data_IF_744366156567
#
_entry.id   IF_744366156567
#
_cell.length_a   1.000
_cell.length_b   1.000
_cell.length_c   1.000
_cell.angle_alpha   90.00
_cell.angle_beta   90.00
_cell.angle_gamma   90.00
#
_symmetry.space_group_name_H-M   'P 1'
#
loop_
_entity.id
_entity.type
_entity.pdbx_description
1 polymer ?
#
# COMPACT_ATOMS: atom_id res chain seq x y z
N UNK A 1 0.23 -0.91 -21.57
CA UNK A 1 -0.28 -0.17 -19.62
C UNK A 1 0.92 1.17 -19.75
N UNK A 2 0.49 2.27 -19.45
CA UNK A 2 1.59 2.97 -19.29
C UNK A 2 2.52 2.64 -17.55
N UNK A 3 3.55 2.98 -18.08
CA UNK A 3 4.59 2.71 -16.98
C UNK A 3 5.47 4.17 -16.29
N UNK A 4 5.18 4.49 -15.09
CA UNK A 4 5.05 5.78 -14.06
C UNK A 4 6.34 5.51 -13.74
N UNK A 5 7.77 5.82 -14.66
CA UNK A 5 9.21 6.00 -13.99
C UNK A 5 9.10 6.96 -13.00
N UNK A 6 8.42 7.80 -12.39
CA UNK A 6 8.75 9.13 -11.41
C UNK A 6 7.51 9.83 -11.25
N UNK A 7 7.42 9.72 -9.61
CA UNK A 7 6.16 10.61 -8.85
C UNK A 7 6.97 11.94 -8.47
N UNK A 8 6.37 12.64 -8.89
CA UNK A 8 6.23 14.10 -8.33
C UNK A 8 5.82 14.87 -6.84
N UNK A 9 6.22 15.27 -6.16
CA UNK A 9 5.45 15.67 -4.73
C UNK A 9 3.87 16.31 -5.14
N UNK A 10 3.22 15.66 -4.82
CA UNK A 10 2.01 15.59 -5.10
C UNK A 10 1.06 14.61 -5.81
N UNK A 11 1.81 13.56 -6.45
CA UNK A 11 0.96 12.76 -6.95
C UNK A 11 0.60 11.75 -6.57
N UNK A 12 -0.28 11.16 -6.87
CA UNK A 12 -0.65 9.04 -6.08
C UNK A 12 0.54 8.47 -6.43
N UNK A 13 1.41 7.79 -5.63
CA UNK A 13 2.35 7.23 -5.92
C UNK A 13 2.57 5.24 -5.59
N UNK A 14 1.05 4.94 -4.87
CA UNK A 14 1.21 4.01 -3.85
C UNK A 14 -0.38 4.24 -3.89
N UNK A 15 -1.18 2.69 -3.72
CA UNK A 15 -1.88 1.64 -3.15
C UNK A 15 -2.40 0.70 -2.27
N UNK A 16 -2.71 0.77 -1.31
CA UNK A 16 -2.51 -0.79 -0.61
C UNK A 16 -3.74 -0.98 -0.01
N UNK A 17 -4.15 -2.72 -0.11
CA UNK A 17 -5.23 -2.88 1.00
C UNK A 17 -4.73 -3.74 2.14
N UNK A 18 -6.09 -3.23 3.09
CA UNK A 18 -6.05 -3.73 4.30
C UNK A 18 -6.63 -4.95 4.35
N UNK A 19 -6.59 -6.22 4.33
CA UNK A 19 -8.21 -6.98 4.81
C UNK A 19 -8.05 -7.69 6.10
N UNK A 20 -8.80 -8.31 6.45
CA UNK A 20 -9.54 -9.38 7.09
C UNK A 20 -9.16 -10.34 6.98
N UNK A 21 -8.64 -10.95 5.51
CA UNK A 21 -8.59 -11.71 5.18
C UNK A 21 -8.35 -12.04 4.10
N UNK A 22 -6.84 -11.99 3.97
CA UNK A 22 -5.52 -11.95 2.72
C UNK A 22 -5.89 -12.85 1.65
N UNK A 23 -6.19 -14.24 2.19
CA UNK A 23 -6.07 -15.17 0.98
C UNK A 23 -7.16 -14.91 -0.23
N UNK A 24 -8.76 -14.34 0.66
CA UNK A 24 -9.79 -14.32 -0.11
C UNK A 24 -9.63 -13.10 -1.00
N UNK A 25 -8.78 -11.83 -0.50
CA UNK A 25 -8.62 -10.82 -1.43
C UNK A 25 -7.73 -10.73 -2.24
N UNK A 26 -6.51 -12.01 -2.34
CA UNK A 26 -5.71 -11.98 -3.29
C UNK A 26 -6.44 -13.49 -3.83
N UNK A 27 -7.37 -14.42 -4.33
CA UNK A 27 -7.84 -14.83 -5.04
C UNK A 27 -8.75 -13.83 -5.94
N UNK A 28 -9.51 -12.93 -5.39
CA UNK A 28 -10.81 -12.13 -6.16
C UNK A 28 -9.86 -11.76 -6.69
N UNK A 29 -9.30 -10.80 -6.38
CA UNK A 29 -8.18 -9.71 -6.95
C UNK A 29 -7.73 -10.19 -8.33
N UNK A 30 -6.73 -11.54 -8.09
CA UNK A 30 -6.07 -12.07 -9.24
C UNK A 30 -6.96 -12.48 -10.36
N UNK A 31 -8.46 -12.77 -9.98
CA UNK A 31 -9.09 -13.47 -10.81
C UNK A 31 -9.88 -12.11 -11.66
N UNK A 32 -10.00 -11.42 -10.73
CA UNK A 32 -10.73 -10.20 -11.48
C UNK A 32 -9.79 -9.01 -12.43
N UNK A 33 -8.84 -9.68 -11.71
CA UNK A 33 -7.91 -8.52 -13.03
C UNK A 33 -6.54 -9.03 -13.78
N UNK A 34 -6.26 -10.48 -13.47
CA UNK A 34 -5.23 -10.69 -13.95
C UNK A 34 -3.69 -10.73 -13.18
N UNK A 35 -3.92 -10.51 -12.22
CA UNK A 35 -2.93 -10.00 -11.57
C UNK A 35 -1.76 -11.03 -10.85
N UNK A 36 -0.69 -10.95 -10.83
CA UNK A 36 0.18 -11.85 -9.90
C UNK A 36 0.40 -11.42 -8.82
N UNK A 37 0.17 -12.49 -7.66
CA UNK A 37 0.56 -12.47 -6.46
C UNK A 37 1.99 -12.73 -6.11
N UNK A 38 3.24 -11.47 -5.61
CA UNK A 38 4.07 -12.59 -4.81
C UNK A 38 4.40 -12.05 -3.62
N UNK A 39 4.30 -13.06 -2.47
CA UNK A 39 4.03 -13.50 -1.40
C UNK A 39 5.62 -12.87 -0.56
N UNK A 40 5.06 -12.01 0.12
CA UNK A 40 6.31 -11.71 1.08
C UNK A 40 6.42 -12.07 2.39
N UNK A 41 7.65 -13.10 2.92
CA UNK A 41 7.50 -13.04 4.17
C UNK A 41 7.66 -12.12 5.06
N UNK A 42 6.72 -12.04 6.28
CA UNK A 42 7.30 -11.01 6.96
C UNK A 42 7.28 -11.38 8.78
N UNK A 43 8.01 -12.55 8.82
CA UNK A 43 8.27 -13.20 9.82
C UNK A 43 7.58 -14.85 10.57
N UNK A 44 7.98 -15.53 11.32
CA UNK A 44 7.29 -16.63 11.61
C UNK A 44 6.03 -16.31 12.26
N UNK A 45 4.75 -17.11 11.70
CA UNK A 45 3.48 -17.37 11.92
C UNK A 45 2.56 -15.87 11.59
N UNK A 46 3.18 -14.53 10.95
CA UNK A 46 2.71 -14.07 10.63
C UNK A 46 1.68 -13.84 9.18
N UNK A 47 1.13 -13.57 8.44
CA UNK A 47 0.69 -13.20 7.13
C UNK A 47 1.60 -12.56 6.58
N UNK A 48 1.65 -13.26 5.04
CA UNK A 48 2.79 -12.47 3.93
C UNK A 48 1.96 -11.24 4.14
N UNK A 49 2.58 -10.11 3.79
CA UNK A 49 2.93 -8.71 2.80
C UNK A 49 2.37 -9.44 1.09
N UNK A 50 1.47 -9.23 0.41
CA UNK A 50 1.25 -9.42 -1.05
C UNK A 50 1.47 -8.42 -1.70
N UNK A 51 2.63 -8.22 -2.74
CA UNK A 51 2.84 -7.36 -3.89
C UNK A 51 1.75 -7.67 -5.04
N UNK A 52 0.82 -7.13 -5.78
CA UNK A 52 0.56 -7.49 -6.62
C UNK A 52 1.15 -6.92 -7.63
N UNK A 53 1.17 -7.68 -9.16
CA UNK A 53 2.23 -7.52 -10.21
C UNK A 53 1.18 -7.42 -11.77
N UNK A 54 1.87 -6.67 -12.57
CA UNK A 54 0.84 -7.21 -14.04
C UNK A 54 2.68 -7.10 -14.64
N UNK A 55 2.60 -7.87 -15.38
CA UNK A 55 4.20 -7.98 -16.03
C UNK A 55 5.16 -8.07 -15.87
N UNK A 56 5.50 -8.41 -13.94
CA UNK A 56 6.19 -8.42 -13.28
C UNK A 56 6.61 -7.23 -12.68
N UNK A 57 5.39 -6.26 -12.99
CA UNK A 57 6.11 -4.96 -12.18
C UNK A 57 4.58 -4.49 -10.94
N UNK A 58 5.19 -3.83 -9.97
CA UNK A 58 4.60 -3.45 -8.78
C UNK A 58 3.30 -2.34 -8.96
N UNK A 59 1.97 -2.70 -9.12
CA UNK A 59 0.57 -1.93 -9.20
C UNK A 59 0.05 -2.06 -7.62
N UNK A 60 -0.25 -2.53 -6.94
CA UNK A 60 -0.46 -2.49 -5.66
C UNK A 60 0.14 -3.42 -4.43
N UNK A 61 -0.09 -3.05 -3.67
CA UNK A 61 -0.04 -4.00 -2.30
C UNK A 61 -0.88 -4.34 -1.48
N UNK A 62 -1.12 -5.53 -0.50
CA UNK A 62 -2.24 -5.65 0.15
C UNK A 62 -1.66 -6.52 1.76
N UNK A 63 -2.03 -6.64 2.78
CA UNK A 63 -1.98 -7.72 3.76
C UNK A 63 -3.18 -7.53 4.76
N UNK A 64 -3.22 -8.53 5.21
CA UNK A 64 -3.98 -8.75 6.53
C UNK A 64 -3.84 -8.37 7.60
N UNK A 65 -5.13 -7.79 8.15
CA UNK A 65 -5.22 -7.24 9.48
C UNK A 65 -6.46 -7.17 10.01
N UNK A 66 -6.88 -8.62 10.71
CA UNK A 66 -7.97 -8.57 11.39
C UNK A 66 -8.14 -7.34 12.67
N UNK A 67 -7.78 -7.12 13.18
CA UNK A 67 -7.89 -5.88 13.88
C UNK A 67 -8.82 -4.33 13.50
N UNK A 68 -9.01 -4.10 12.44
CA UNK A 68 -9.19 -3.06 11.97
C UNK A 68 -10.40 -3.26 10.43
N UNK A 69 -11.13 -2.55 10.00
CA UNK A 69 -12.25 -2.50 8.79
C UNK A 69 -11.33 -2.77 7.48
N UNK A 70 -11.81 -4.04 6.56
CA UNK A 70 -10.84 -3.88 5.28
C UNK A 70 -11.25 -2.19 4.88
N UNK A 71 -9.91 -1.79 3.65
CA UNK A 71 -9.82 -0.65 3.30
C UNK A 71 -8.61 -0.34 2.34
N UNK A 72 -8.45 -0.08 1.29
CA UNK A 72 -8.12 0.64 0.51
C UNK A 72 -7.36 2.21 1.11
N UNK A 73 -5.91 2.55 0.86
CA UNK A 73 -4.95 3.36 1.50
C UNK A 73 -4.62 4.00 0.44
N UNK A 74 -4.24 4.96 -0.07
CA UNK A 74 -4.16 6.09 -1.25
C UNK A 74 -2.80 6.52 -0.54
N UNK A 75 -1.33 6.26 -1.59
CA UNK A 75 -0.06 7.12 -0.77
C UNK A 75 0.17 8.15 -2.03
N UNK A 76 1.00 9.53 -0.95
CA UNK A 76 1.15 10.77 -1.86
C UNK A 76 2.01 10.67 -1.96
N UNK A 77 3.46 11.16 -3.15
CA UNK A 77 4.68 11.21 -2.94
C UNK A 77 5.22 12.80 -2.21
N UNK A 78 5.79 12.96 -1.44
CA UNK A 78 6.53 14.23 -1.13
C UNK A 78 8.02 13.92 -1.53
N UNK A 79 8.63 15.40 -1.23
CA UNK A 79 9.64 15.49 -1.32
C UNK A 79 10.82 15.14 -0.01
N UNK A 80 10.25 15.50 0.91
CA UNK A 80 10.51 14.55 2.01
C UNK A 80 9.34 14.23 3.27
N UNK A 81 9.99 13.65 4.27
CA UNK A 81 8.18 13.01 4.65
C UNK A 81 8.34 13.46 6.36
N UNK A 82 9.95 13.84 6.90
CA UNK A 82 9.75 14.54 7.99
C UNK A 82 9.17 16.17 7.49
N UNK A 83 9.59 16.60 6.80
CA UNK A 83 9.07 18.22 6.44
C UNK A 83 7.76 17.78 6.30
N UNK A 84 7.17 16.81 5.78
CA UNK A 84 5.86 16.86 5.39
C UNK A 84 4.75 16.79 6.66
N UNK A 85 5.63 15.33 7.55
CA UNK A 85 4.33 15.32 8.39
C UNK A 85 4.82 16.47 9.43
N UNK A 86 5.52 17.02 9.81
CA UNK A 86 5.74 18.60 10.42
C UNK A 86 4.53 19.60 9.87
N UNK A 87 4.59 19.75 8.80
CA UNK A 87 4.09 20.90 8.09
C UNK A 87 2.12 20.28 8.20
N UNK A 88 2.04 19.03 8.16
CA UNK A 88 0.85 18.73 7.90
C UNK A 88 0.19 18.93 10.32
N UNK A 89 1.28 18.66 10.78
CA UNK A 89 0.74 18.81 12.50
C UNK A 89 0.48 19.99 12.07
N UNK A 90 1.79 21.24 11.79
CA UNK A 90 1.39 22.94 11.79
C UNK A 90 0.21 23.57 11.37
N UNK A 91 -0.98 22.62 10.54
CA UNK A 91 -1.73 23.13 9.40
C UNK A 91 -2.61 22.71 10.41
N UNK A 92 -2.72 21.73 11.16
CA UNK A 92 -3.81 20.95 12.00
C UNK A 92 -4.37 19.41 11.93
N UNK A 93 -2.92 19.19 11.07
CA UNK A 93 -3.37 17.34 10.59
C UNK A 93 -2.86 17.20 11.46
N UNK A 94 -3.27 15.15 12.12
CA UNK A 94 -3.25 14.67 13.27
C UNK A 94 -2.08 13.46 12.35
N UNK A 95 -1.65 12.84 12.56
CA UNK A 95 -0.09 11.96 12.53
C UNK A 95 -0.89 10.80 13.28
N UNK A 96 -1.26 9.73 12.51
CA UNK A 96 -1.61 8.44 12.70
C UNK A 96 0.20 8.24 13.51
N UNK A 97 0.80 7.85 12.21
CA UNK A 97 2.13 7.29 12.60
C UNK A 97 3.15 8.09 12.64
N UNK A 98 4.43 8.15 13.10
CA UNK A 98 5.92 8.99 12.72
C UNK A 98 6.15 8.33 11.49
N UNK A 99 6.69 9.41 11.11
CA UNK A 99 8.02 8.68 9.66
C UNK A 99 8.83 7.99 10.04
N UNK A 100 9.82 7.17 9.66
CA UNK A 100 10.66 6.12 9.91
C UNK A 100 11.50 5.91 9.12
#
# INVERSE_FOLDING_TARGET
MTEMKKYTPGDFCWTELATSDGNAAKKFYTSLFGWKANEMPMGPDQPPYIMMQINGKNVCAMYENKKAPTKWSSYVSVANVDESAKKAKSLGGKLKTEPF
#
